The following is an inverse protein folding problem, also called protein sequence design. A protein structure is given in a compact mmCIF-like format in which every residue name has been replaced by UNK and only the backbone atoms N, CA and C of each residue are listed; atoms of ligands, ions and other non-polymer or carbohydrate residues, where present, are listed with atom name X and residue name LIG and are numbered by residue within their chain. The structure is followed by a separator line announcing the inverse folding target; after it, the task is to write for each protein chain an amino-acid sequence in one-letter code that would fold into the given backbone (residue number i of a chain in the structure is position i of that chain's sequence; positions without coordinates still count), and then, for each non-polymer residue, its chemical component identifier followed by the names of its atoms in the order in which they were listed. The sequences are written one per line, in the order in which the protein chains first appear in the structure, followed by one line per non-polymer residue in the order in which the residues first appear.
data_IF_001452516695
#
_entry.id   IF_001452516695
#
_cell.length_a   1.000
_cell.length_b   1.000
_cell.length_c   1.000
_cell.angle_alpha   90.00
_cell.angle_beta   90.00
_cell.angle_gamma   90.00
#
_symmetry.space_group_name_H-M   'P 1'
#
loop_
_entity.id
_entity.type
_entity.pdbx_description
1 polymer ?
#
# COMPACT_ATOMS: atom_id res chain seq x y z
N UNK A 1 -28.89 -3.51 28.82
CA UNK A 1 -27.50 -4.00 27.84
C UNK A 1 -27.20 -3.51 28.08
N UNK A 2 -25.75 -3.86 27.98
CA UNK A 2 -24.66 -3.26 28.63
C UNK A 2 -23.63 -2.59 27.05
N UNK A 3 -23.72 -1.77 27.07
CA UNK A 3 -23.32 -1.18 25.86
C UNK A 3 -21.66 -1.44 25.49
N UNK A 4 -21.17 -1.77 24.03
CA UNK A 4 -19.75 -2.36 23.94
C UNK A 4 -18.91 -1.39 24.02
N UNK A 5 -17.51 -0.98 24.51
CA UNK A 5 -16.65 0.23 23.71
C UNK A 5 -16.54 0.44 22.79
N UNK A 6 -17.26 -0.24 21.63
CA UNK A 6 -16.74 0.49 20.55
C UNK A 6 -18.00 1.29 20.40
N UNK A 7 -19.54 0.69 20.89
CA UNK A 7 -20.56 2.05 21.06
C UNK A 7 -20.37 3.18 21.77
N UNK A 8 -19.46 2.78 22.92
CA UNK A 8 -19.28 3.87 23.88
C UNK A 8 -18.56 4.88 23.16
N UNK A 9 -17.78 4.26 21.87
CA UNK A 9 -16.74 5.68 21.40
C UNK A 9 -17.26 5.93 20.04
N UNK A 10 -18.29 5.74 19.56
CA UNK A 10 -19.34 6.01 18.47
C UNK A 10 -20.28 7.06 19.25
N UNK A 11 -20.63 6.85 20.52
CA UNK A 11 -21.67 7.39 21.22
C UNK A 11 -20.76 8.69 21.49
N UNK A 12 -19.65 8.81 21.54
CA UNK A 12 -18.51 10.04 22.24
C UNK A 12 -18.58 10.51 21.52
N UNK A 13 -18.17 10.32 20.31
CA UNK A 13 -17.95 10.60 18.69
C UNK A 13 -19.42 11.77 17.74
N UNK A 14 -20.70 10.82 18.11
CA UNK A 14 -22.17 11.18 17.49
C UNK A 14 -22.06 10.71 16.74
N UNK A 15 -21.77 9.57 16.43
CA UNK A 15 -21.62 8.51 14.73
C UNK A 15 -22.93 7.35 14.96
N UNK A 16 -23.61 7.48 16.32
CA UNK A 16 -24.81 6.83 16.67
C UNK A 16 -26.03 7.18 15.76
N UNK A 17 -27.00 6.36 15.55
CA UNK A 17 -28.19 6.65 15.20
C UNK A 17 -29.46 6.92 16.02
N UNK A 18 -30.67 7.88 16.58
CA UNK A 18 -31.54 8.25 17.29
C UNK A 18 -32.16 7.18 18.38
N UNK A 19 -32.02 6.06 17.51
CA UNK A 19 -32.13 4.72 18.41
C UNK A 19 -31.61 3.92 19.61
N UNK A 20 -30.20 3.88 19.06
CA UNK A 20 -29.02 3.05 19.57
C UNK A 20 -28.43 4.15 20.51
N UNK A 21 -29.01 5.80 19.74
CA UNK A 21 -28.52 6.65 21.64
C UNK A 21 -29.08 6.71 22.18
N UNK A 22 -30.64 6.44 22.00
CA UNK A 22 -31.42 6.84 23.28
C UNK A 22 -31.09 5.71 24.15
N UNK A 23 -30.60 4.08 23.88
CA UNK A 23 -30.22 3.17 24.80
C UNK A 23 -29.07 3.00 25.37
N UNK A 24 -27.58 3.64 24.62
CA UNK A 24 -26.78 4.12 25.56
C UNK A 24 -27.26 5.51 26.44
N UNK A 25 -27.95 6.14 26.11
CA UNK A 25 -27.77 7.33 27.14
C UNK A 25 -28.45 6.85 28.60
N UNK A 26 -30.03 5.81 28.17
CA UNK A 26 -30.23 4.69 29.05
C UNK A 26 -29.58 4.26 29.84
N UNK A 27 -28.56 3.17 29.15
CA UNK A 27 -26.91 2.67 29.95
C UNK A 27 -26.29 3.50 31.03
N UNK A 28 -26.09 4.92 30.23
CA UNK A 28 -25.50 5.72 30.82
C UNK A 28 -25.90 6.46 32.01
N UNK A 29 -27.46 6.15 32.25
CA UNK A 29 -28.32 6.73 33.39
C UNK A 29 -28.11 5.72 34.29
N UNK A 30 -27.84 4.63 34.34
CA UNK A 30 -27.75 3.43 34.92
C UNK A 30 -26.56 3.21 35.89
N UNK A 31 -25.25 4.08 35.15
CA UNK A 31 -24.10 3.37 35.60
C UNK A 31 -23.40 4.52 35.15
N UNK A 32 -22.97 5.47 36.00
CA UNK A 32 -21.91 6.40 36.02
C UNK A 32 -20.25 6.17 35.89
N UNK A 33 -19.95 4.89 35.75
CA UNK A 33 -18.78 4.59 35.12
C UNK A 33 -18.68 4.73 33.83
N UNK A 34 -19.78 4.02 32.87
CA UNK A 34 -19.96 4.32 31.53
C UNK A 34 -19.76 6.36 30.89
N UNK A 35 -20.54 6.53 32.28
CA UNK A 35 -20.38 8.67 32.11
C UNK A 35 -19.21 9.07 32.26
N UNK A 36 -18.08 8.15 32.81
CA UNK A 36 -16.99 8.41 33.25
C UNK A 36 -16.25 8.01 31.27
N UNK A 37 -16.73 7.06 31.30
CA UNK A 37 -15.68 6.27 29.96
C UNK A 37 -15.77 7.64 28.76
N UNK A 38 -17.26 7.77 28.63
CA UNK A 38 -17.51 8.71 27.76
C UNK A 38 -16.71 10.14 27.85
N UNK A 39 -17.01 10.71 28.94
CA UNK A 39 -15.82 11.57 29.28
C UNK A 39 -14.51 11.62 28.52
N UNK A 40 -14.15 10.21 29.10
CA UNK A 40 -12.63 10.28 28.30
C UNK A 40 -12.20 10.29 27.12
N UNK A 41 -13.31 9.46 26.43
CA UNK A 41 -13.45 9.32 25.15
C UNK A 41 -13.53 11.03 24.41
N UNK A 42 -14.45 11.67 25.24
CA UNK A 42 -14.53 13.43 24.51
C UNK A 42 -13.43 14.41 24.85
N UNK A 43 -13.05 14.18 25.96
CA UNK A 43 -11.11 14.57 26.44
C UNK A 43 -10.31 14.28 25.74
N UNK A 44 -10.15 12.80 25.14
CA UNK A 44 -9.32 12.43 23.46
C UNK A 44 -9.27 13.28 22.91
N UNK A 45 -10.63 13.09 22.55
CA UNK A 45 -11.29 14.21 20.85
C UNK A 45 -10.98 15.73 20.73
N UNK A 46 -11.52 16.45 22.14
CA UNK A 46 -11.14 17.68 22.26
C UNK A 46 -9.39 18.04 22.25
N UNK A 47 -8.48 17.09 23.09
CA UNK A 47 -7.12 17.29 22.82
C UNK A 47 -6.53 17.05 21.23
N UNK A 48 -7.42 16.12 20.72
CA UNK A 48 -6.70 15.77 19.09
C UNK A 48 -7.02 17.08 18.13
N UNK A 49 -8.66 17.57 18.43
CA UNK A 49 -8.90 18.75 17.84
C UNK A 49 -8.12 20.08 17.73
N UNK A 50 -8.22 20.23 19.20
CA UNK A 50 -7.07 21.48 19.39
C UNK A 50 -5.37 21.27 18.93
N UNK A 51 -5.04 19.96 18.79
CA UNK A 51 -3.65 19.83 18.96
C UNK A 51 -3.63 20.29 17.06
N UNK A 52 -4.65 19.79 16.02
CA UNK A 52 -4.58 20.11 14.84
C UNK A 52 -5.26 21.54 13.98
N UNK A 53 -5.91 22.22 15.61
CA UNK A 53 -6.74 23.37 15.06
C UNK A 53 -5.95 24.02 14.49
N UNK A 54 -4.91 24.60 14.58
CA UNK A 54 -3.92 25.45 13.65
C UNK A 54 -4.24 25.09 12.26
N UNK A 55 -4.26 24.24 12.10
CA UNK A 55 -4.34 23.74 9.78
C UNK A 55 -5.00 24.38 9.35
N UNK A 56 -6.56 24.79 10.28
CA UNK A 56 -7.45 25.21 9.85
C UNK A 56 -7.11 27.12 9.87
N UNK A 57 -6.24 27.37 10.09
CA UNK A 57 -5.30 28.75 10.06
C UNK A 57 -5.00 29.02 8.81
N UNK A 58 -4.47 27.68 8.14
CA UNK A 58 -3.30 27.72 7.00
C UNK A 58 -4.54 28.70 5.89
N UNK A 59 -3.66 29.96 4.87
CA UNK A 59 -3.96 30.13 4.21
C UNK A 59 -4.51 29.32 2.84
N UNK A 60 -6.07 29.19 2.35
CA UNK A 60 -6.55 28.62 1.49
C UNK A 60 -5.53 28.91 0.35
N UNK A 61 -4.90 28.15 -0.57
CA UNK A 61 -4.51 28.45 -2.14
C UNK A 61 -5.50 28.80 -3.04
N UNK A 62 -4.77 29.87 -3.50
CA UNK A 62 -5.44 31.23 -4.80
C UNK A 62 -6.66 30.53 -5.50
N UNK A 63 -6.31 29.00 -5.70
CA UNK A 63 -6.67 28.49 -7.10
C UNK A 63 -7.95 27.97 -6.34
N UNK A 64 -8.60 27.56 -4.84
CA UNK A 64 -9.10 27.04 -4.81
C UNK A 64 -10.33 27.63 -3.98
N UNK A 65 -9.64 29.36 -3.85
CA UNK A 65 -10.71 30.11 -3.45
C UNK A 65 -11.01 31.15 -4.96
N UNK A 66 -10.11 30.94 -5.99
CA UNK A 66 -10.57 31.59 -7.10
C UNK A 66 -11.77 30.09 -7.69
N UNK A 67 -11.57 29.27 -7.72
CA UNK A 67 -12.32 28.59 -7.97
C UNK A 67 -14.31 27.89 -7.05
N UNK A 68 -14.23 28.63 -5.91
CA UNK A 68 -15.51 28.85 -5.06
C UNK A 68 -16.14 30.09 -5.48
N UNK A 69 -14.97 31.41 -5.49
CA UNK A 69 -15.75 32.87 -6.11
C UNK A 69 -16.40 32.58 -6.93
N UNK A 70 -15.61 32.17 -8.32
CA UNK A 70 -16.08 32.33 -9.46
C UNK A 70 -17.98 32.13 -9.32
N UNK A 71 -18.61 32.99 -10.20
CA UNK A 71 -19.75 32.84 -10.14
C UNK A 71 -20.33 31.30 -11.32
N UNK A 72 -21.10 30.31 -10.56
CA UNK A 72 -21.67 29.31 -11.47
C UNK A 72 -22.15 29.72 -12.70
N UNK A 73 -21.63 30.45 -13.95
CA UNK A 73 -22.89 30.67 -14.85
C UNK A 73 -23.00 29.43 -15.55
N UNK A 74 -24.06 29.09 -15.13
CA UNK A 74 -24.54 27.50 -15.75
C UNK A 74 -23.77 26.39 -14.96
N UNK A 75 -24.51 25.11 -15.39
CA UNK A 75 -23.65 24.28 -15.77
C UNK A 75 -23.30 23.77 -16.62
N UNK A 76 -22.06 24.04 -17.09
CA UNK A 76 -21.22 23.71 -18.63
C UNK A 76 -21.19 22.15 -18.15
N UNK A 77 -22.03 21.20 -18.29
CA UNK A 77 -21.16 20.29 -19.03
C UNK A 77 -20.30 19.49 -19.71
N UNK A 78 -19.23 19.79 -19.37
CA UNK A 78 -17.95 19.64 -19.77
C UNK A 78 -18.05 17.85 -20.33
N UNK A 79 -18.18 18.14 -21.69
CA UNK A 79 -17.64 16.03 -22.55
C UNK A 79 -16.21 16.17 -22.32
N UNK A 80 -15.88 15.32 -21.46
CA UNK A 80 -14.41 15.32 -21.54
C UNK A 80 -14.06 13.85 -22.55
N UNK A 81 -15.26 13.47 -22.98
CA UNK A 81 -14.92 12.56 -24.87
C UNK A 81 -14.48 13.56 -26.06
N UNK A 82 -15.16 14.89 -25.90
CA UNK A 82 -15.26 15.78 -26.94
C UNK A 82 -13.36 16.63 -26.20
N UNK A 83 -13.04 16.61 -25.25
CA UNK A 83 -12.22 17.39 -24.95
C UNK A 83 -10.49 16.31 -25.20
N UNK A 84 -10.91 14.81 -25.20
CA UNK A 84 -10.42 14.34 -25.52
C UNK A 84 -9.58 13.93 -27.39
N UNK A 85 -10.72 13.81 -27.86
CA UNK A 85 -10.80 14.00 -29.19
C UNK A 85 -10.30 15.46 -29.89
N UNK A 86 -9.87 16.18 -29.28
CA UNK A 86 -9.36 17.42 -29.58
C UNK A 86 -7.80 17.62 -29.20
N UNK A 87 -7.21 16.92 -28.26
CA UNK A 87 -5.79 16.58 -28.07
C UNK A 87 -4.97 15.97 -29.33
N UNK A 88 -4.22 16.87 -30.32
CA UNK A 88 -3.35 16.25 -31.14
C UNK A 88 -2.76 15.12 -30.47
N UNK A 89 -3.01 14.04 -31.41
CA UNK A 89 -2.43 12.83 -31.44
C UNK A 89 -0.74 12.75 -32.49
N UNK A 90 -0.36 13.97 -32.65
CA UNK A 90 1.08 14.09 -32.76
C UNK A 90 1.65 14.31 -31.74
N UNK A 91 1.95 13.10 -31.90
CA UNK A 91 3.57 12.71 -31.36
C UNK A 91 4.54 12.18 -32.64
N UNK A 92 4.07 13.31 -33.23
CA UNK A 92 4.95 13.20 -34.63
C UNK A 92 6.31 13.07 -34.00
N UNK A 93 7.54 12.05 -33.86
CA UNK A 93 8.58 11.63 -34.22
C UNK A 93 9.20 11.95 -35.50
N UNK A 94 9.36 12.99 -35.51
CA UNK A 94 10.03 12.97 -37.21
C UNK A 94 11.28 12.01 -37.15
N UNK A 95 11.13 11.15 -38.58
CA UNK A 95 11.76 9.99 -38.84
C UNK A 95 13.36 10.16 -38.90
N UNK A 96 14.03 10.89 -38.63
CA UNK A 96 15.21 11.23 -37.84
C UNK A 96 16.08 10.75 -36.70
N UNK A 97 14.67 11.39 -35.47
CA UNK A 97 15.66 11.07 -34.61
C UNK A 97 15.48 9.70 -33.80
N UNK A 98 14.50 9.10 -34.16
CA UNK A 98 14.00 7.84 -34.15
C UNK A 98 15.18 6.35 -34.15
N UNK A 99 15.82 6.96 -35.01
CA UNK A 99 16.61 5.80 -35.15
C UNK A 99 17.89 6.04 -34.10
N UNK A 100 18.37 6.99 -33.78
CA UNK A 100 19.43 7.19 -32.95
C UNK A 100 19.14 7.39 -31.36
N UNK A 101 17.62 7.58 -31.36
CA UNK A 101 16.97 7.50 -29.67
C UNK A 101 16.54 5.74 -29.62
N UNK A 102 16.08 5.21 -30.68
CA UNK A 102 16.18 3.79 -30.73
C UNK A 102 17.58 2.79 -30.21
N UNK A 103 18.45 3.47 -31.18
CA UNK A 103 19.61 2.79 -30.69
C UNK A 103 20.41 2.80 -29.49
N UNK A 104 19.79 3.79 -28.91
CA UNK A 104 20.42 4.16 -27.37
C UNK A 104 19.93 3.72 -26.33
N UNK A 105 18.33 3.64 -26.87
CA UNK A 105 17.83 2.95 -25.78
C UNK A 105 17.80 1.52 -25.94
N UNK A 106 17.84 0.68 -27.12
CA UNK A 106 18.12 -0.63 -27.23
C UNK A 106 19.62 -1.33 -26.40
N UNK A 107 20.86 -0.17 -26.39
CA UNK A 107 21.91 -0.19 -25.95
C UNK A 107 21.62 0.38 -24.40
N UNK A 108 21.04 0.72 -24.09
CA UNK A 108 20.28 1.27 -22.18
C UNK A 108 19.59 0.29 -21.90
N UNK A 109 18.55 -0.51 -22.87
CA UNK A 109 17.89 -1.18 -22.12
C UNK A 109 19.29 -3.05 -22.25
N UNK A 110 19.10 -2.86 -23.31
CA UNK A 110 20.25 -4.51 -23.64
C UNK A 110 21.57 -4.30 -22.36
N UNK A 111 22.19 -3.34 -22.05
CA UNK A 111 23.65 -3.32 -20.93
C UNK A 111 22.54 -2.58 -20.00
N UNK A 112 21.43 -2.38 -19.35
CA UNK A 112 20.84 -2.15 -17.98
C UNK A 112 19.80 -2.95 -17.69
N UNK A 113 19.22 -3.92 -19.13
CA UNK A 113 19.20 -5.74 -18.85
C UNK A 113 20.02 -6.39 -18.55
N UNK A 114 20.30 -7.36 -17.59
CA UNK A 114 20.71 -8.28 -17.45
C UNK A 114 19.44 -9.45 -17.55
N UNK A 115 19.39 -9.25 -18.85
CA UNK A 115 18.61 -10.32 -19.29
C UNK A 115 18.87 -11.61 -19.66
N UNK A 116 18.67 -12.29 -18.49
CA UNK A 116 18.55 -13.82 -18.70
C UNK A 116 19.88 -14.31 -17.61
N UNK A 117 20.14 -14.29 -16.66
CA UNK A 117 21.36 -14.51 -15.77
C UNK A 117 20.48 -15.06 -14.60
N UNK A 118 19.01 -14.63 -14.52
CA UNK A 118 18.14 -15.91 -13.41
C UNK A 118 18.23 -17.05 -13.20
N UNK A 119 18.25 -17.40 -12.21
CA UNK A 119 18.06 -18.94 -12.00
C UNK A 119 17.09 -20.14 -12.92
N UNK A 120 16.52 -19.53 -14.06
CA UNK A 120 14.97 -19.81 -14.68
C UNK A 120 13.68 -19.87 -14.31
N UNK A 121 12.61 -20.32 -15.25
CA UNK A 121 11.84 -20.24 -14.42
C UNK A 121 11.61 -20.53 -12.89
N UNK A 122 10.56 -19.78 -12.17
CA UNK A 122 10.26 -19.60 -10.24
C UNK A 122 11.13 -18.85 -10.08
N UNK A 123 11.90 -18.39 -10.27
CA UNK A 123 13.19 -17.35 -9.64
C UNK A 123 12.94 -15.93 -9.88
N UNK A 124 12.85 -14.99 -8.84
CA UNK A 124 13.28 -13.73 -9.22
C UNK A 124 14.30 -13.30 -10.08
N UNK A 125 14.02 -12.32 -10.80
CA UNK A 125 14.70 -11.80 -12.04
C UNK A 125 14.96 -10.13 -11.71
N UNK A 126 16.12 -9.78 -12.59
CA UNK A 126 16.01 -8.26 -12.78
C UNK A 126 16.01 -7.26 -11.83
N UNK A 127 14.87 -6.27 -11.93
CA UNK A 127 14.76 -5.43 -10.72
C UNK A 127 14.30 -6.04 -9.08
N UNK A 128 13.50 -7.14 -9.97
CA UNK A 128 12.88 -7.76 -8.32
C UNK A 128 14.16 -8.58 -7.64
N UNK A 129 15.15 -9.53 -7.82
CA UNK A 129 16.06 -9.73 -7.15
C UNK A 129 16.59 -9.02 -7.08
N UNK A 130 16.70 -7.75 -7.78
CA UNK A 130 17.88 -6.92 -7.38
C UNK A 130 17.16 -6.01 -5.68
N UNK A 131 16.17 -5.79 -5.67
CA UNK A 131 15.09 -5.52 -4.65
C UNK A 131 15.14 -6.22 -3.57
N UNK A 132 14.95 -7.72 -3.82
CA UNK A 132 15.31 -8.68 -2.61
C UNK A 132 16.81 -8.62 -2.33
N UNK A 133 17.88 -8.80 -2.99
CA UNK A 133 19.21 -8.48 -2.90
C UNK A 133 19.59 -6.84 -1.78
N UNK A 134 19.11 -5.93 -2.22
CA UNK A 134 19.66 -4.92 -1.78
C UNK A 134 18.77 -4.36 -0.91
N UNK A 135 17.36 -4.04 -0.89
CA UNK A 135 16.59 -3.07 0.09
C UNK A 135 16.36 -3.69 1.19
N UNK A 136 16.70 -2.78 2.31
CA UNK A 136 15.81 -3.19 3.97
C UNK A 136 14.20 -3.17 3.85
N UNK A 137 13.68 -4.48 4.40
CA UNK A 137 12.42 -4.25 4.85
C UNK A 137 12.04 -3.14 5.15
N UNK A 138 10.53 -2.21 4.60
CA UNK A 138 10.19 -0.97 5.17
C UNK A 138 10.90 -0.06 4.74
N UNK A 139 11.59 -0.23 3.65
CA UNK A 139 12.92 1.30 2.96
C UNK A 139 12.68 0.55 1.56
N UNK A 140 11.45 1.57 0.87
CA UNK A 140 11.68 1.75 -0.61
C UNK A 140 11.60 3.26 -0.93
N UNK A 141 13.11 2.76 -2.01
CA UNK A 141 12.81 4.03 -2.68
C UNK A 141 11.87 4.43 -3.39
N UNK A 142 11.21 5.73 -3.54
CA UNK A 142 9.84 6.27 -4.42
C UNK A 142 10.16 6.01 -6.03
N UNK A 143 9.29 5.29 -6.34
CA UNK A 143 9.37 4.60 -7.61
C UNK A 143 9.71 3.14 -8.06
N UNK A 144 10.61 2.49 -6.46
CA UNK A 144 11.11 1.48 -7.02
C UNK A 144 9.61 0.25 -7.35
N UNK A 145 10.19 -0.46 -8.90
CA UNK A 145 9.25 -1.81 -8.89
C UNK A 145 8.61 -2.67 -7.91
N UNK A 146 9.76 -3.18 -6.81
CA UNK A 146 9.21 -3.76 -6.00
C UNK A 146 9.66 -3.53 -4.75
N UNK A 147 8.60 -3.47 -3.19
CA UNK A 147 8.80 -3.19 -2.18
C UNK A 147 9.28 -4.36 -1.29
N UNK A 148 9.91 -4.32 -0.45
CA UNK A 148 10.19 -5.59 0.51
C UNK A 148 9.44 -5.47 1.66
N UNK A 149 8.44 -5.80 2.03
CA UNK A 149 7.52 -5.60 3.19
C UNK A 149 8.20 -6.29 4.54
N UNK A 150 8.85 -7.76 4.20
CA UNK A 150 8.94 -8.46 5.88
C UNK A 150 10.76 -9.54 5.22
N UNK A 151 11.11 -9.51 6.17
CA UNK A 151 12.30 -10.59 6.13
C UNK A 151 12.62 -11.36 7.20
N UNK A 152 12.39 -12.85 6.48
CA UNK A 152 12.19 -14.19 7.84
C UNK A 152 12.89 -14.98 7.49
N UNK A 153 12.93 -16.17 8.58
CA UNK A 153 13.79 -17.66 8.41
C UNK A 153 12.25 -18.30 8.26
N UNK A 154 12.19 -19.40 7.50
CA UNK A 154 11.66 -20.45 7.30
C UNK A 154 12.12 -21.61 8.11
N UNK A 155 11.12 -23.00 8.38
CA UNK A 155 11.59 -23.77 9.18
C UNK A 155 12.82 -24.76 8.50
N UNK A 156 13.21 -24.64 7.62
CA UNK A 156 14.46 -25.49 6.69
C UNK A 156 15.59 -24.10 7.25
N UNK A 157 15.57 -23.61 7.84
CA UNK A 157 16.38 -21.53 8.01
C UNK A 157 16.92 -21.08 6.52
N UNK A 158 15.82 -21.26 5.65
CA UNK A 158 16.16 -20.58 4.71
C UNK A 158 15.55 -18.91 4.71
N UNK A 159 16.46 -18.18 4.59
CA UNK A 159 16.26 -16.65 4.37
C UNK A 159 15.29 -16.33 3.89
N UNK A 160 14.07 -16.05 3.84
CA UNK A 160 12.79 -15.88 2.91
C UNK A 160 12.66 -13.90 2.81
N UNK A 161 12.36 -13.50 2.04
CA UNK A 161 11.16 -12.03 1.95
C UNK A 161 10.02 -12.13 1.63
N UNK A 162 9.17 -11.37 1.82
CA UNK A 162 8.00 -11.10 1.45
C UNK A 162 7.88 -9.56 0.16
N UNK A 163 7.62 -9.80 -0.60
CA UNK A 163 7.87 -8.44 -1.20
C UNK A 163 5.86 -7.62 -1.62
N UNK A 164 6.26 -6.43 -2.47
CA UNK A 164 4.96 -6.09 -3.17
C UNK A 164 5.12 -4.93 -4.47
N UNK A 165 4.33 -5.47 -5.45
CA UNK A 165 5.27 -5.06 -6.71
C UNK A 165 3.84 -4.03 -6.98
N UNK A 166 3.17 -3.39 -6.41
CA UNK A 166 1.31 -2.92 -6.75
C UNK A 166 0.45 -3.42 -7.93
N UNK A 167 1.13 -4.38 -8.53
CA UNK A 167 0.12 -5.38 -9.31
C UNK A 167 0.24 -7.01 -8.67
N UNK A 168 0.42 -7.03 -7.47
CA UNK A 168 0.81 -8.14 -6.86
C UNK A 168 1.69 -8.04 -5.95
N UNK A 169 1.85 -9.20 -5.12
CA UNK A 169 3.08 -9.63 -4.07
C UNK A 169 3.35 -11.27 -4.15
N UNK A 170 4.30 -11.47 -2.85
CA UNK A 170 4.57 -13.12 -3.14
C UNK A 170 5.32 -13.06 -2.04
N UNK A 171 5.87 -14.43 -1.57
CA UNK A 171 7.12 -14.66 -1.25
C UNK A 171 8.19 -15.67 -1.54
N UNK A 172 9.56 -14.88 -1.73
CA UNK A 172 10.43 -15.43 -2.49
C UNK A 172 11.69 -15.91 -1.09
N UNK A 173 12.14 -17.08 -0.90
CA UNK A 173 12.90 -17.68 -0.09
C UNK A 173 14.52 -17.77 -0.64
N UNK A 174 15.55 -17.61 -0.61
CA UNK A 174 16.58 -17.64 -1.17
C UNK A 174 17.36 -18.82 -0.81
N UNK A 175 18.32 -19.34 -2.07
CA UNK A 175 18.51 -20.80 -2.37
C UNK A 175 19.80 -20.26 -2.87
N UNK A 176 20.27 -21.67 -2.89
CA UNK A 176 21.76 -21.29 -3.72
C UNK A 176 22.03 -20.66 -5.66
N UNK A 177 20.98 -20.83 -6.08
CA UNK A 177 20.91 -20.43 -7.24
C UNK A 177 20.09 -19.04 -7.02
N UNK A 178 19.73 -18.10 -6.10
CA UNK A 178 19.32 -17.01 -5.51
C UNK A 178 17.41 -17.04 -4.93
N UNK A 179 17.01 -16.16 -5.29
CA UNK A 179 15.78 -15.89 -5.08
C UNK A 179 14.79 -16.60 -5.69
N UNK A 180 14.08 -17.64 -5.30
CA UNK A 180 13.52 -18.70 -5.58
C UNK A 180 11.77 -18.31 -4.99
N UNK A 181 10.60 -17.46 -5.97
CA UNK A 181 9.39 -17.42 -5.99
C UNK A 181 8.71 -18.55 -5.35
N UNK A 182 7.85 -19.00 -4.30
CA UNK A 182 7.56 -19.96 -3.72
C UNK A 182 5.40 -19.40 -3.60
N UNK A 183 5.45 -18.29 -3.20
CA UNK A 183 3.95 -17.67 -2.94
C UNK A 183 3.60 -16.86 -3.81
N UNK A 184 2.33 -16.64 -4.62
CA UNK A 184 2.24 -15.39 -5.17
C UNK A 184 0.92 -15.03 -4.13
N UNK A 185 0.61 -13.74 -4.24
CA UNK A 185 -0.61 -12.97 -3.39
C UNK A 185 -0.97 -11.79 -4.49
N UNK A 186 -2.26 -12.25 -5.16
CA UNK A 186 -2.16 -10.98 -6.27
C UNK A 186 -1.75 -10.67 -7.19
N UNK A 187 -2.15 -11.12 -8.31
CA UNK A 187 -1.57 -11.69 -9.80
C UNK A 187 -2.12 -13.19 -10.19
N UNK A 188 -3.07 -12.98 -10.71
CA UNK A 188 -3.98 -14.19 -11.63
C UNK A 188 -5.43 -14.29 -11.81
N UNK A 189 -5.07 -14.33 -13.46
CA UNK A 189 -5.92 -14.15 -14.33
C UNK A 189 -7.28 -14.16 -13.78
N UNK A 190 -8.26 -13.59 -14.51
CA UNK A 190 -9.90 -13.91 -14.72
C UNK A 190 -10.00 -13.92 -13.87
N UNK A 191 -11.23 -13.41 -12.79
CA UNK A 191 -12.43 -13.71 -12.14
C UNK A 191 -13.40 -14.96 -13.68
N UNK A 192 -13.10 -15.98 -12.57
CA UNK A 192 -14.46 -17.39 -13.10
C UNK A 192 -15.53 -16.69 -13.20
N UNK A 193 -16.59 -16.67 -13.88
CA UNK A 193 -17.76 -15.76 -14.11
C UNK A 193 -18.78 -15.96 -13.02
N UNK A 194 -18.70 -14.64 -12.08
CA UNK A 194 -19.64 -15.26 -10.80
C UNK A 194 -19.17 -14.52 -9.86
N UNK A 195 -17.69 -13.14 -9.55
CA UNK A 195 -17.67 -12.89 -8.25
C UNK A 195 -17.35 -10.75 -9.33
N UNK A 196 -18.16 -10.25 -9.58
CA UNK A 196 -18.33 -9.20 -9.94
C UNK A 196 -18.85 -8.13 -8.87
N UNK A 197 -18.18 -8.41 -7.73
CA UNK A 197 -18.77 -7.55 -6.36
C UNK A 197 -18.05 -7.90 -5.47
N UNK A 198 -16.85 -8.56 -5.09
CA UNK A 198 -16.27 -8.95 -4.07
C UNK A 198 -15.65 -7.72 -3.70
N UNK A 199 -15.77 -6.61 -2.39
CA UNK A 199 -15.46 -5.50 -1.79
C UNK A 199 -14.15 -5.95 -1.96
N UNK A 200 -12.94 -5.16 -2.48
CA UNK A 200 -11.33 -5.33 -2.20
C UNK A 200 -11.22 -4.13 -1.92
N UNK A 201 -10.90 -4.34 -0.20
CA UNK A 201 -10.17 -3.39 0.61
C UNK A 201 -8.98 -3.31 -0.07
N UNK A 202 -8.60 -1.95 -0.20
CA UNK A 202 -7.33 -1.69 -0.07
C UNK A 202 -6.63 -2.28 0.85
N UNK A 203 -5.38 -2.43 0.73
CA UNK A 203 -4.23 -3.47 1.50
C UNK A 203 -4.52 -4.92 2.17
N UNK A 204 -5.97 -5.60 1.23
CA UNK A 204 -6.06 -6.69 1.37
C UNK A 204 -5.00 -7.78 0.75
N UNK A 205 -4.28 -7.57 -0.09
CA UNK A 205 -3.27 -8.42 -0.62
C UNK A 205 -1.74 -8.29 0.43
N UNK A 206 -1.51 -7.07 0.93
CA UNK A 206 -0.53 -6.99 2.39
C UNK A 206 -0.73 -7.57 3.93
N UNK A 207 -2.06 -7.99 4.02
CA UNK A 207 -2.75 -8.55 4.78
C UNK A 207 -2.70 -10.08 4.42
N UNK A 208 -2.78 -10.20 3.02
CA UNK A 208 -2.77 -11.80 2.81
C UNK A 208 -1.40 -12.40 2.88
N UNK A 209 -0.78 -11.39 2.52
CA UNK A 209 0.78 -11.19 2.41
C UNK A 209 1.60 -11.67 3.89
N UNK A 210 1.08 -11.04 5.27
CA UNK A 210 2.07 -10.91 5.89
C UNK A 210 1.24 -12.34 6.74
N UNK A 211 0.06 -12.83 6.66
CA UNK A 211 -0.47 -14.00 7.12
C UNK A 211 0.26 -14.87 6.73
N UNK A 212 0.62 -15.18 5.35
CA UNK A 212 1.52 -16.29 4.75
C UNK A 212 2.88 -15.92 5.14
N UNK A 213 4.11 -14.83 5.69
CA UNK A 213 4.29 -14.98 5.89
C UNK A 213 4.74 -15.80 7.18
N UNK A 214 3.77 -14.96 8.18
CA UNK A 214 3.95 -15.95 9.58
C UNK A 214 3.56 -16.62 9.85
N UNK A 215 2.97 -17.88 9.14
CA UNK A 215 2.92 -19.25 8.85
C UNK A 215 3.68 -20.06 8.41
N UNK A 216 4.75 -19.19 7.89
CA UNK A 216 5.77 -20.07 7.31
C UNK A 216 7.05 -19.75 7.99
N UNK A 217 7.10 -18.27 8.55
CA UNK A 217 8.23 -18.53 9.59
C UNK A 217 8.36 -19.12 10.93
N UNK A 218 9.78 -19.04 11.12
CA UNK A 218 10.55 -19.63 12.49
C UNK A 218 10.78 -18.67 13.42
N UNK A 219 10.31 -18.28 14.11
CA UNK A 219 10.78 -16.90 15.12
C UNK A 219 10.33 -15.46 14.15
N UNK A 220 10.86 -14.38 15.16
CA UNK A 220 10.30 -13.23 14.73
C UNK A 220 10.92 -12.85 13.27
N UNK A 221 10.36 -11.72 12.73
CA UNK A 221 10.87 -10.96 11.51
C UNK A 221 12.41 -10.75 12.05
N UNK A 222 13.04 -10.57 10.75
CA UNK A 222 14.59 -9.99 10.70
C UNK A 222 14.56 -8.81 11.20
N UNK A 223 14.87 -8.39 12.43
CA UNK A 223 15.35 -7.19 12.85
C UNK A 223 16.26 -6.35 12.15
N UNK A 224 16.16 -4.62 11.72
CA UNK A 224 17.50 -3.97 10.99
C UNK A 224 19.01 -4.84 10.86
N UNK A 225 19.10 -5.30 12.22
CA UNK A 225 20.42 -5.61 12.37
C UNK A 225 21.04 -6.50 11.46
N UNK A 226 20.13 -7.61 11.76
CA UNK A 226 20.06 -9.44 11.51
C UNK A 226 19.56 -9.40 9.97
N UNK A 227 18.86 -8.07 9.43
CA UNK A 227 18.45 -8.16 7.72
C UNK A 227 19.94 -7.76 7.20
N UNK A 228 20.73 -6.47 7.70
CA UNK A 228 22.04 -6.31 7.58
C UNK A 228 22.82 -7.07 7.74
N UNK A 229 23.26 -7.89 8.28
CA UNK A 229 24.11 -9.46 8.46
C UNK A 229 23.65 -10.35 7.27
N UNK A 230 22.22 -10.80 7.33
CA UNK A 230 22.18 -11.54 6.28
C UNK A 230 22.19 -11.00 4.54
N UNK A 231 22.35 -9.73 4.83
CA UNK A 231 22.65 -8.99 3.37
C UNK A 231 23.84 -9.05 2.97
N UNK A 232 24.83 -8.88 3.97
CA UNK A 232 26.38 -8.73 3.97
C UNK A 232 26.81 -10.11 3.76
N UNK A 233 26.32 -11.25 4.59
CA UNK A 233 26.49 -12.60 4.03
C UNK A 233 25.76 -13.37 2.45
N UNK A 234 24.83 -12.73 2.13
CA UNK A 234 24.42 -12.77 1.05
C UNK A 234 23.54 -13.86 0.66
N UNK A 235 22.70 -13.70 1.96
CA UNK A 235 21.56 -14.25 2.04
C UNK A 235 21.57 -15.89 2.48
N UNK A 236 23.01 -16.54 2.50
CA UNK A 236 23.32 -17.58 2.67
C UNK A 236 22.67 -17.80 4.19
N UNK A 237 21.89 -19.55 4.08
CA UNK A 237 21.55 -20.00 5.49
C UNK A 237 22.57 -19.84 6.63
N UNK A 238 22.26 -19.56 7.94
CA UNK A 238 22.98 -19.32 9.06
C UNK A 238 23.53 -20.82 9.28
#
# INVERSE_FOLDING_TARGET
MTPSPETLAAYADGELDAAMQAEVERAIAADPALARQVERHRALKARLAAHYAPVLDAPLPPGLLAAVSQPQTGAEVIDFSAARARRPRRLAWGGGIGLALAASLTLAVVLQHPGGNGPGPGYADGALASALDTQLSGQAPAGAAARVVISFADASGALCRGYDSGQGGGIACHDARGWKLIRQVGGGAAAGPGDDGAYRQAGSHDAALMALAQDMAQGPALDPAAERAARAAGWRKP
#
